data_IF_577785225954
#
_entry.id   IF_577785225954
#
_cell.length_a   1.000
_cell.length_b   1.000
_cell.length_c   1.000
_cell.angle_alpha   90.00
_cell.angle_beta   90.00
_cell.angle_gamma   90.00
#
_symmetry.space_group_name_H-M   'P 1'
#
loop_
_entity.id
_entity.type
_entity.pdbx_description
1 polymer ?
#
# COMPACT_ATOMS: atom_id res chain seq x y z
N UNK A 1 -0.60 2.12 -53.05
CA UNK A 1 -1.04 3.13 -52.25
C UNK A 1 -1.29 2.34 -51.25
N UNK A 2 -0.54 2.31 -49.75
CA UNK A 2 -0.46 0.94 -48.61
C UNK A 2 -1.94 1.62 -47.74
N UNK A 3 -2.74 0.48 -47.63
CA UNK A 3 -3.94 1.17 -46.73
C UNK A 3 -3.53 1.16 -45.64
N UNK A 4 -3.52 2.12 -44.98
CA UNK A 4 -3.45 2.29 -43.51
C UNK A 4 -4.49 1.32 -42.76
N UNK A 5 -3.78 0.72 -42.03
CA UNK A 5 -3.87 -0.26 -41.10
C UNK A 5 -4.66 0.68 -39.66
N UNK A 6 -5.68 0.53 -39.25
CA UNK A 6 -6.92 0.84 -38.17
C UNK A 6 -6.21 0.20 -37.48
N UNK A 7 -5.43 0.80 -36.31
CA UNK A 7 -5.42 -0.02 -34.97
C UNK A 7 -6.63 0.87 -33.94
N UNK A 8 -6.97 -0.05 -32.83
CA UNK A 8 -8.35 -0.27 -31.99
C UNK A 8 -7.33 -0.32 -30.31
N UNK A 9 -7.28 0.80 -29.92
CA UNK A 9 -6.67 1.39 -28.68
C UNK A 9 -7.87 1.00 -27.06
N UNK A 10 -7.80 0.46 -26.50
CA UNK A 10 -8.88 0.08 -25.05
C UNK A 10 -8.59 1.46 -24.39
N UNK A 11 -8.97 2.36 -24.41
CA UNK A 11 -9.38 3.89 -23.52
C UNK A 11 -9.08 3.71 -22.04
N UNK A 12 -9.73 2.07 -21.71
CA UNK A 12 -9.10 1.88 -20.21
C UNK A 12 -7.74 1.39 -19.52
N UNK A 13 -7.04 1.02 -20.22
CA UNK A 13 -5.68 0.31 -20.36
C UNK A 13 -4.49 0.51 -21.70
N UNK A 14 -4.63 1.28 -22.74
CA UNK A 14 -3.84 1.31 -23.80
C UNK A 14 -3.59 -0.08 -24.32
N UNK A 15 -4.43 -1.39 -24.28
CA UNK A 15 -4.34 -2.39 -24.85
C UNK A 15 -4.60 -2.25 -26.58
N UNK A 16 -3.79 -2.40 -27.23
CA UNK A 16 -3.99 -2.36 -28.97
C UNK A 16 -4.70 -3.54 -29.39
N UNK A 17 -5.56 -3.61 -30.38
CA UNK A 17 -6.04 -4.89 -31.05
C UNK A 17 -6.19 -4.29 -32.32
N UNK A 18 -6.20 -4.99 -33.58
CA UNK A 18 -6.61 -5.16 -34.70
C UNK A 18 -7.99 -4.77 -35.52
N UNK A 19 -9.01 -4.91 -34.23
CA UNK A 19 -10.19 -5.45 -34.35
C UNK A 19 -10.97 -4.73 -33.10
N UNK A 20 -11.77 -4.33 -32.56
CA UNK A 20 -12.48 -3.58 -31.79
C UNK A 20 -13.06 -4.93 -31.43
N UNK A 21 -13.08 -4.92 -29.81
CA UNK A 21 -12.95 -5.97 -29.04
C UNK A 21 -13.94 -5.65 -27.95
N UNK A 22 -15.60 -6.50 -27.86
CA UNK A 22 -16.40 -6.12 -26.74
C UNK A 22 -16.00 -6.07 -25.30
N UNK A 23 -14.70 -6.72 -24.49
CA UNK A 23 -13.83 -7.01 -23.77
C UNK A 23 -12.60 -6.98 -23.96
N UNK A 24 -12.20 -6.15 -22.99
CA UNK A 24 -10.50 -5.91 -23.38
C UNK A 24 -10.16 -7.03 -22.70
N UNK A 25 -8.62 -7.77 -23.62
CA UNK A 25 -8.28 -8.89 -22.69
C UNK A 25 -7.32 -8.96 -21.68
N UNK A 26 -6.70 -7.37 -21.43
CA UNK A 26 -6.20 -7.22 -20.57
C UNK A 26 -6.91 -6.50 -19.25
N UNK A 27 -7.48 -5.69 -19.15
CA UNK A 27 -8.13 -4.74 -17.99
C UNK A 27 -9.80 -5.49 -17.84
N UNK A 28 -10.21 -6.12 -18.56
CA UNK A 28 -11.44 -6.87 -18.86
C UNK A 28 -12.63 -6.32 -18.64
N UNK A 29 -12.24 -4.32 -19.06
CA UNK A 29 -13.48 -3.42 -19.28
C UNK A 29 -14.39 -4.13 -20.76
N UNK A 30 -15.32 -3.55 -20.71
CA UNK A 30 -16.20 -3.62 -21.57
C UNK A 30 -16.19 -2.53 -22.56
N UNK A 31 -16.61 -2.69 -24.09
CA UNK A 31 -16.93 -1.20 -24.74
C UNK A 31 -15.48 -0.33 -24.78
N UNK A 32 -14.25 -0.57 -24.43
CA UNK A 32 -13.55 0.45 -24.30
C UNK A 32 -12.14 0.64 -25.69
N UNK A 33 -12.87 0.34 -26.39
CA UNK A 33 -11.80 0.43 -28.50
C UNK A 33 -12.41 1.75 -28.49
N UNK A 34 -11.37 2.93 -28.31
CA UNK A 34 -11.40 3.75 -29.99
C UNK A 34 -10.50 3.32 -31.03
N UNK A 35 -10.80 3.59 -31.96
CA UNK A 35 -10.24 3.70 -33.70
C UNK A 35 -8.92 4.63 -33.26
N UNK A 36 -7.95 4.23 -33.64
CA UNK A 36 -6.76 5.02 -33.08
C UNK A 36 -6.11 5.26 -35.11
N UNK A 37 -6.69 6.40 -35.59
CA UNK A 37 -6.00 5.97 -36.93
C UNK A 37 -4.41 6.71 -37.07
N UNK A 38 -3.35 5.94 -37.27
CA UNK A 38 -2.44 6.44 -37.65
C UNK A 38 -2.61 7.77 -38.52
N UNK A 39 -1.73 9.02 -37.53
CA UNK A 39 -1.34 9.92 -38.10
C UNK A 39 0.10 9.67 -39.12
N UNK A 40 -0.48 10.31 -40.33
CA UNK A 40 1.10 9.42 -41.23
C UNK A 40 1.61 11.28 -40.93
N UNK A 41 2.29 11.37 -40.00
CA UNK A 41 3.26 12.69 -39.53
C UNK A 41 4.57 11.73 -40.22
N UNK A 42 5.26 12.56 -40.79
CA UNK A 42 6.79 12.87 -42.14
C UNK A 42 7.57 11.65 -40.98
N UNK A 43 8.31 11.04 -41.56
CA UNK A 43 9.16 9.71 -40.29
C UNK A 43 10.48 10.23 -39.81
N UNK A 44 10.67 11.30 -39.60
CA UNK A 44 11.37 11.82 -38.90
C UNK A 44 12.01 12.75 -37.47
N UNK A 45 10.66 12.53 -36.48
CA UNK A 45 10.72 13.38 -34.96
C UNK A 45 9.44 12.16 -33.81
N UNK A 46 9.11 10.76 -34.13
CA UNK A 46 8.59 10.39 -33.27
C UNK A 46 8.70 9.24 -32.75
N UNK A 47 9.98 8.74 -32.81
CA UNK A 47 10.70 7.03 -32.73
C UNK A 47 10.31 6.95 -31.11
N UNK A 48 9.04 6.21 -31.22
CA UNK A 48 8.12 5.64 -29.99
C UNK A 48 9.78 4.70 -29.45
N UNK A 49 9.87 4.87 -28.37
CA UNK A 49 10.57 4.04 -26.96
C UNK A 49 10.90 4.70 -25.78
N UNK A 50 9.88 4.12 -25.00
CA UNK A 50 10.27 4.92 -23.71
C UNK A 50 11.55 5.03 -23.16
N UNK A 51 12.23 6.89 -23.38
CA UNK A 51 13.41 6.77 -22.53
C UNK A 51 14.27 6.48 -23.76
N UNK A 52 14.34 6.55 -24.63
CA UNK A 52 15.56 6.22 -25.66
C UNK A 52 17.07 7.77 -25.70
N UNK A 53 18.10 7.32 -24.79
CA UNK A 53 19.07 7.60 -24.43
C UNK A 53 19.56 7.23 -25.62
N UNK A 54 19.86 8.28 -26.67
CA UNK A 54 20.96 8.36 -28.09
C UNK A 54 22.25 8.06 -27.75
N UNK A 55 22.88 7.43 -28.53
CA UNK A 55 24.29 6.73 -28.41
C UNK A 55 24.78 5.97 -27.29
N UNK A 56 23.89 4.92 -26.78
CA UNK A 56 23.83 4.19 -25.69
C UNK A 56 24.95 2.97 -26.61
N UNK A 57 25.94 2.93 -26.27
CA UNK A 57 27.17 1.30 -26.51
C UNK A 57 26.94 0.37 -25.38
N UNK A 58 26.35 -0.56 -26.43
CA UNK A 58 26.52 -1.87 -26.00
C UNK A 58 27.56 -2.47 -25.20
N UNK A 59 27.17 -2.50 -23.26
CA UNK A 59 28.12 -2.66 -22.53
C UNK A 59 27.83 -4.31 -22.04
N UNK A 60 29.10 -4.93 -21.87
CA UNK A 60 28.91 -5.75 -21.06
C UNK A 60 29.01 -5.95 -19.55
N UNK A 61 27.91 -6.91 -18.85
CA UNK A 61 27.92 -6.50 -17.66
C UNK A 61 28.68 -6.63 -16.29
N UNK A 62 29.59 -7.01 -16.67
CA UNK A 62 31.00 -7.40 -16.39
C UNK A 62 31.91 -5.88 -16.21
N UNK A 63 31.41 -5.23 -17.18
CA UNK A 63 31.94 -4.13 -17.52
C UNK A 63 31.32 -2.68 -16.98
N UNK A 64 30.07 -2.93 -16.43
CA UNK A 64 29.05 -2.09 -15.49
C UNK A 64 29.38 -1.66 -14.19
N UNK A 65 30.31 -0.89 -14.03
CA UNK A 65 30.29 -0.27 -12.21
C UNK A 65 28.88 -0.18 -11.86
N UNK A 66 28.95 -0.23 -10.20
CA UNK A 66 28.25 -0.43 -9.43
C UNK A 66 28.35 1.43 -8.92
N UNK A 67 27.03 2.23 -10.01
CA UNK A 67 26.68 3.16 -9.22
C UNK A 67 25.45 3.66 -8.63
N UNK A 68 25.44 4.29 -6.95
CA UNK A 68 24.46 4.35 -6.14
C UNK A 68 24.02 5.54 -6.78
N UNK A 69 22.56 5.77 -7.57
CA UNK A 69 22.10 6.67 -7.73
C UNK A 69 21.89 8.05 -6.92
N UNK A 70 22.73 9.25 -6.84
CA UNK A 70 22.49 10.35 -6.51
C UNK A 70 21.27 10.39 -6.10
N UNK A 71 20.91 11.06 -4.63
CA UNK A 71 19.59 11.08 -3.66
C UNK A 71 19.57 12.36 -3.14
N UNK A 72 18.53 13.14 -3.16
CA UNK A 72 17.66 14.04 -2.82
C UNK A 72 17.16 13.93 -1.33
N UNK A 73 17.62 13.80 -0.35
CA UNK A 73 16.75 13.33 1.00
C UNK A 73 15.31 14.12 0.82
N UNK A 74 14.04 13.76 0.92
CA UNK A 74 13.10 14.68 1.01
C UNK A 74 12.63 15.48 2.20
N UNK A 75 13.54 15.25 3.13
CA UNK A 75 13.77 15.62 4.76
C UNK A 75 12.26 14.91 5.57
N UNK A 76 11.73 14.03 5.40
CA UNK A 76 10.99 13.21 5.96
C UNK A 76 11.03 11.55 5.81
N UNK A 77 11.64 11.08 6.85
CA UNK A 77 12.35 10.11 7.25
C UNK A 77 11.50 8.96 6.75
N UNK A 78 10.44 8.93 6.79
CA UNK A 78 9.25 8.06 6.72
C UNK A 78 9.21 8.26 5.22
N UNK A 79 8.86 8.75 4.78
CA UNK A 79 8.82 8.96 3.11
C UNK A 79 9.82 8.87 2.77
N UNK A 80 11.26 8.82 2.74
CA UNK A 80 12.34 8.27 2.21
C UNK A 80 12.58 6.92 2.21
N UNK A 81 11.88 6.56 3.44
CA UNK A 81 12.07 4.63 3.87
C UNK A 81 11.01 4.40 2.34
N UNK A 82 9.93 5.01 2.77
CA UNK A 82 9.02 4.17 1.63
C UNK A 82 9.77 4.23 0.32
N UNK A 83 10.70 5.77 -0.34
CA UNK A 83 11.15 5.58 -1.62
C UNK A 83 12.26 4.77 -1.52
N UNK A 84 12.79 4.11 -0.62
CA UNK A 84 14.24 3.49 -0.63
C UNK A 84 15.47 4.05 -0.31
N UNK A 85 15.48 5.20 0.68
CA UNK A 85 16.61 6.40 1.33
C UNK A 85 16.06 7.48 0.46
N UNK A 86 15.08 8.19 -0.51
CA UNK A 86 14.93 9.32 -1.06
C UNK A 86 14.40 9.40 -2.17
N UNK A 87 14.53 10.76 -2.39
CA UNK A 87 14.16 11.19 -4.00
C UNK A 87 15.54 11.04 -4.72
N UNK A 88 15.14 9.76 -5.81
CA UNK A 88 16.59 9.39 -6.94
C UNK A 88 16.69 10.83 -7.79
N UNK A 89 17.66 11.26 -8.37
CA UNK A 89 18.31 12.18 -9.30
C UNK A 89 17.62 11.45 -10.55
N UNK A 90 17.24 11.96 -11.58
CA UNK A 90 16.68 11.95 -13.15
C UNK A 90 15.75 10.46 -13.10
N UNK A 91 15.28 10.45 -11.22
CA UNK A 91 14.27 9.41 -11.22
C UNK A 91 12.79 9.58 -11.03
N UNK A 92 11.54 9.10 -11.42
CA UNK A 92 10.29 9.54 -11.82
C UNK A 92 8.78 8.03 -10.64
N UNK A 93 8.68 9.64 -9.82
CA UNK A 93 7.65 8.61 -8.88
C UNK A 93 6.42 9.31 -8.96
N UNK A 94 5.53 8.50 -9.08
CA UNK A 94 4.13 8.76 -9.26
C UNK A 94 3.60 8.35 -7.62
N UNK A 95 2.62 9.55 -6.83
CA UNK A 95 1.87 9.45 -6.10
C UNK A 95 0.19 9.46 -6.62
N UNK A 96 -0.11 8.19 -6.09
CA UNK A 96 -1.66 8.19 -6.15
C UNK A 96 -2.41 7.97 -5.25
N UNK A 97 -3.55 8.56 -4.91
CA UNK A 97 -4.76 8.56 -3.59
C UNK A 97 -5.54 9.47 -4.37
N UNK A 98 -6.79 9.03 -3.24
CA UNK A 98 -7.67 10.08 -3.66
C UNK A 98 -7.79 11.53 -3.62
N UNK A 99 -8.56 12.22 -4.31
CA UNK A 99 -9.26 13.32 -4.13
C UNK A 99 -8.75 13.60 -2.55
N UNK A 100 -8.27 14.70 -2.14
CA UNK A 100 -8.39 15.71 -0.68
C UNK A 100 -7.69 14.91 0.33
N UNK A 101 -6.74 13.77 -0.22
CA UNK A 101 -6.05 12.88 1.05
C UNK A 101 -4.87 13.13 1.58
N UNK A 102 -4.38 13.94 1.24
CA UNK A 102 -3.21 14.85 1.51
C UNK A 102 -2.37 15.10 0.44
N UNK A 103 -1.97 14.56 -0.72
CA UNK A 103 -0.80 14.83 -1.86
C UNK A 103 -0.42 16.01 -2.05
N UNK A 104 -1.17 17.00 -2.29
CA UNK A 104 -0.63 18.08 -2.60
C UNK A 104 0.46 18.63 -1.04
N UNK A 105 -0.37 18.60 0.06
CA UNK A 105 -0.19 18.63 1.40
C UNK A 105 1.26 17.71 1.58
N UNK A 106 1.23 16.77 1.37
CA UNK A 106 3.06 15.95 1.58
C UNK A 106 3.47 16.44 0.48
N UNK A 107 3.55 16.94 -0.64
CA UNK A 107 4.54 17.36 -1.49
C UNK A 107 5.11 18.66 -1.62
N UNK A 108 3.80 19.67 -0.72
CA UNK A 108 4.69 21.24 -0.42
C UNK A 108 5.39 20.98 0.95
N UNK A 109 5.12 20.21 2.35
CA UNK A 109 6.01 20.06 2.67
C UNK A 109 7.49 19.38 2.63
N UNK A 110 7.42 18.38 1.61
CA UNK A 110 8.69 18.18 0.88
C UNK A 110 9.24 19.52 -0.04
N UNK A 111 8.60 19.65 -0.80
CA UNK A 111 9.37 21.14 -1.36
C UNK A 111 10.05 21.92 -0.21
N UNK A 112 9.28 22.37 0.62
CA UNK A 112 9.93 22.97 2.07
C UNK A 112 11.21 22.70 2.16
N UNK A 113 11.32 21.26 2.34
CA UNK A 113 12.51 20.76 3.06
C UNK A 113 13.57 20.65 2.29
N UNK A 114 13.45 20.01 0.94
CA UNK A 114 14.55 20.09 -0.03
C UNK A 114 15.09 21.64 -0.35
N UNK A 115 13.80 22.82 -0.33
CA UNK A 115 14.14 24.31 -0.73
C UNK A 115 15.10 24.95 0.36
N UNK A 116 14.97 24.24 1.37
CA UNK A 116 15.64 24.63 2.86
C UNK A 116 16.71 24.18 3.31
N UNK A 117 16.88 22.84 2.45
CA UNK A 117 18.67 22.21 2.03
C UNK A 117 19.53 22.41 1.15
N UNK A 118 18.51 23.77 0.66
CA UNK A 118 19.54 24.66 -0.56
C UNK A 118 19.20 24.08 -1.83
N UNK A 119 18.60 23.24 -2.27
CA UNK A 119 18.18 22.65 -3.60
C UNK A 119 17.08 23.51 -4.08
N UNK A 120 17.06 23.34 -5.16
CA UNK A 120 15.85 24.52 -6.39
C UNK A 120 14.47 23.90 -6.51
N UNK A 121 13.26 24.04 -6.64
CA UNK A 121 12.13 23.53 -6.47
C UNK A 121 11.67 23.78 -7.60
N UNK A 122 11.10 23.43 -8.52
CA UNK A 122 10.12 23.64 -9.35
C UNK A 122 8.70 22.83 -9.32
N UNK A 123 7.58 23.60 -9.04
CA UNK A 123 5.74 23.27 -8.63
C UNK A 123 5.38 23.53 -9.79
N UNK A 124 4.47 22.40 -10.69
CA UNK A 124 3.71 22.96 -11.63
C UNK A 124 2.52 22.23 -11.22
N UNK A 125 1.46 24.00 -11.05
CA UNK A 125 0.34 23.88 -10.59
C UNK A 125 -0.92 23.65 -11.26
N UNK A 126 -1.28 22.66 -11.89
CA UNK A 126 -1.89 22.31 -12.45
C UNK A 126 -3.90 22.23 -11.97
N UNK A 127 -3.87 22.34 -11.13
CA UNK A 127 -5.53 21.91 -10.46
C UNK A 127 -5.91 23.33 -9.42
N UNK A 128 -5.03 23.90 -8.93
CA UNK A 128 -4.99 24.86 -7.80
C UNK A 128 -4.62 26.26 -8.27
N UNK A 129 -4.84 27.42 -8.47
CA UNK A 129 -4.63 28.62 -8.48
C UNK A 129 -2.73 28.87 -7.72
N UNK A 130 -2.49 29.89 -7.70
CA UNK A 130 -0.99 29.61 -7.55
C UNK A 130 -1.37 30.63 -6.12
N UNK A 131 -2.77 31.40 -6.07
CA UNK A 131 -2.90 31.94 -4.76
C UNK A 131 -3.67 30.77 -3.77
N UNK A 132 -4.16 29.89 -4.26
CA UNK A 132 -4.71 28.59 -3.08
C UNK A 132 -3.33 28.06 -2.91
N UNK A 133 -2.62 27.93 -3.57
CA UNK A 133 -1.03 27.28 -3.16
C UNK A 133 -0.77 27.78 -2.22
N UNK A 134 -0.50 29.16 -2.55
CA UNK A 134 0.13 30.08 -1.48
C UNK A 134 -0.62 29.99 0.11
N UNK A 135 -1.72 30.12 -0.18
CA UNK A 135 -2.50 30.10 1.31
C UNK A 135 -2.57 29.10 1.96
N UNK A 136 -2.28 27.47 0.91
CA UNK A 136 -1.92 26.34 1.90
C UNK A 136 -0.67 26.55 2.59
N UNK A 137 0.67 26.66 1.56
CA UNK A 137 1.73 27.26 2.11
C UNK A 137 2.04 27.47 3.48
N UNK A 138 0.91 28.73 3.68
CA UNK A 138 1.49 29.95 4.83
C UNK A 138 0.83 28.66 5.74
N UNK A 139 -0.14 28.27 5.91
CA UNK A 139 -0.74 27.47 6.93
C UNK A 139 -0.11 26.16 7.53
N UNK A 140 0.37 25.61 6.26
CA UNK A 140 1.95 24.28 6.53
C UNK A 140 2.85 25.37 7.21
N UNK A 141 3.29 25.99 7.17
CA UNK A 141 4.50 26.91 7.53
C UNK A 141 5.62 27.01 7.09
N UNK A 142 5.33 26.89 5.35
CA UNK A 142 6.40 26.58 4.31
C UNK A 142 7.39 28.10 4.42
N UNK A 143 8.33 27.90 4.29
CA UNK A 143 9.23 29.20 4.63
C UNK A 143 10.07 29.72 3.19
N UNK A 144 10.92 28.38 2.70
CA UNK A 144 11.58 28.20 1.43
C UNK A 144 11.26 28.56 0.53
N UNK A 145 11.66 29.13 -0.36
CA UNK A 145 11.32 29.49 -1.95
C UNK A 145 11.28 28.69 -2.84
N UNK A 146 10.09 28.77 -3.17
CA UNK A 146 9.58 27.30 -4.52
C UNK A 146 9.24 27.86 -5.07
N UNK A 147 9.46 27.93 -6.51
CA UNK A 147 9.47 28.13 -7.58
C UNK A 147 8.14 27.94 -8.61
N UNK A 148 6.96 28.59 -8.79
CA UNK A 148 5.54 27.89 -8.81
C UNK A 148 5.43 28.42 -10.54
N UNK A 149 4.87 27.19 -11.45
CA UNK A 149 4.28 27.76 -12.96
C UNK A 149 2.87 27.21 -12.66
N UNK A 150 2.52 27.68 -13.50
CA UNK A 150 0.65 27.30 -13.95
C UNK A 150 0.48 26.63 -15.72
N UNK A 151 1.79 26.90 -16.58
CA UNK A 151 1.92 25.97 -17.61
C UNK A 151 2.02 24.75 -17.59
N UNK A 152 1.10 24.16 -17.99
CA UNK A 152 0.91 22.39 -18.01
C UNK A 152 0.92 21.61 -19.14
N UNK A 153 1.75 22.61 -20.10
CA UNK A 153 2.45 21.96 -21.72
C UNK A 153 3.67 21.13 -21.16
N UNK A 154 2.79 19.94 -21.35
CA UNK A 154 4.81 18.79 -21.28
C UNK A 154 5.94 19.17 -21.60
N UNK A 155 6.07 19.72 -22.43
CA UNK A 155 7.17 20.38 -23.54
C UNK A 155 7.88 21.85 -22.86
N UNK A 156 7.30 22.20 -22.39
CA UNK A 156 7.32 23.77 -21.84
C UNK A 156 7.73 23.87 -20.27
N UNK A 157 6.97 22.62 -19.30
CA UNK A 157 7.71 21.90 -18.15
C UNK A 157 9.16 21.41 -18.25
N UNK A 158 9.05 20.22 -19.50
CA UNK A 158 10.67 19.92 -20.14
C UNK A 158 11.90 21.24 -20.21
N UNK A 159 11.40 22.34 -20.61
CA UNK A 159 12.05 23.31 -20.85
C UNK A 159 12.71 23.34 -20.02
N UNK A 160 11.73 24.01 -18.52
CA UNK A 160 11.89 25.30 -17.92
C UNK A 160 12.79 24.14 -16.95
N UNK A 161 12.58 22.58 -16.79
CA UNK A 161 13.72 21.55 -16.29
C UNK A 161 15.26 21.88 -16.58
N UNK A 162 15.16 21.92 -17.76
CA UNK A 162 16.09 21.85 -18.83
C UNK A 162 17.48 23.08 -18.25
N UNK A 163 16.17 24.35 -18.42
CA UNK A 163 16.74 25.76 -18.04
C UNK A 163 17.30 25.85 -16.26
N UNK A 164 16.22 25.57 -15.69
CA UNK A 164 16.32 25.87 -13.71
C UNK A 164 16.98 24.33 -13.45
N UNK A 165 17.30 23.46 -13.99
CA UNK A 165 17.78 22.51 -13.88
C UNK A 165 17.10 22.22 -11.78
N UNK A 166 16.21 21.99 -11.72
CA UNK A 166 15.54 22.05 -10.26
C UNK A 166 15.94 20.69 -9.49
N UNK A 167 16.26 20.51 -8.46
CA UNK A 167 17.09 19.53 -7.53
C UNK A 167 14.94 18.41 -7.37
N UNK A 168 14.50 19.06 -7.38
CA UNK A 168 12.69 18.26 -7.34
C UNK A 168 11.68 19.33 -8.06
N UNK A 169 11.51 18.56 -9.13
CA UNK A 169 9.84 19.10 -9.99
C UNK A 169 8.82 18.09 -9.29
N UNK A 170 7.54 18.65 -8.88
CA UNK A 170 6.62 18.18 -8.64
C UNK A 170 5.38 19.07 -9.63
N UNK A 171 4.77 17.40 -10.39
CA UNK A 171 3.65 18.12 -11.22
C UNK A 171 2.63 17.98 -10.70
N UNK A 172 1.29 18.39 -9.99
CA UNK A 172 0.50 18.81 -9.80
C UNK A 172 -0.88 19.42 -9.89
N UNK A 173 -1.52 18.52 -10.99
CA UNK A 173 -1.45 16.52 -11.43
C UNK A 173 -1.32 16.12 -12.89
N UNK A 174 -1.07 15.19 -12.83
CA UNK A 174 -0.14 14.70 -13.84
C UNK A 174 -1.74 14.97 -15.02
N UNK A 175 -2.83 14.71 -14.59
CA UNK A 175 -4.24 14.63 -15.56
C UNK A 175 -4.37 15.91 -16.18
N UNK A 176 -4.02 17.58 -15.29
CA UNK A 176 -3.99 18.20 -16.32
C UNK A 176 -2.88 18.39 -17.66
N UNK A 177 -1.56 17.82 -17.12
CA UNK A 177 -1.03 18.12 -18.42
C UNK A 177 -1.13 17.82 -19.69
N UNK A 178 -0.67 18.79 -20.58
CA UNK A 178 -1.26 18.79 -22.33
C UNK A 178 0.05 18.56 -22.94
N UNK A 179 0.03 17.48 -24.00
CA UNK A 179 1.17 17.46 -25.06
C UNK A 179 0.79 17.68 -26.58
N UNK A 180 1.60 18.26 -27.18
CA UNK A 180 1.04 18.95 -28.22
C UNK A 180 0.84 17.62 -29.67
N UNK A 181 -0.54 17.63 -29.88
CA UNK A 181 -0.97 16.96 -30.76
C UNK A 181 -2.90 16.70 -30.43
N UNK A 182 -2.54 15.11 -31.66
CA UNK A 182 -4.11 14.42 -31.13
C UNK A 182 -4.86 14.02 -30.19
N UNK A 183 -5.30 14.42 -29.09
CA UNK A 183 -6.43 14.01 -27.94
C UNK A 183 -6.66 14.84 -27.69
N UNK A 184 -8.18 14.26 -26.52
CA UNK A 184 -8.82 14.96 -25.78
C UNK A 184 -8.09 15.60 -24.62
N UNK A 185 -7.68 16.34 -23.83
CA UNK A 185 -7.14 16.76 -22.52
C UNK A 185 -7.64 16.10 -21.35
N UNK A 186 -6.28 15.64 -20.49
CA UNK A 186 -7.01 14.60 -19.49
C UNK A 186 -7.58 13.03 -20.20
N UNK A 187 -7.41 12.46 -21.19
CA UNK A 187 -7.51 11.52 -21.80
C UNK A 187 -6.28 10.31 -21.50
N UNK A 188 -6.30 9.30 -21.72
CA UNK A 188 -5.42 8.14 -21.20
C UNK A 188 -4.25 8.59 -21.77
N UNK A 189 -4.47 8.55 -23.36
CA UNK A 189 -3.34 8.73 -23.98
C UNK A 189 -2.67 10.34 -23.75
N UNK A 190 -3.15 11.28 -23.33
CA UNK A 190 -2.73 12.79 -22.86
C UNK A 190 -1.66 12.21 -21.92
N UNK A 191 -2.17 11.61 -21.21
CA UNK A 191 -1.73 11.58 -19.19
C UNK A 191 -1.00 10.40 -19.51
N UNK A 192 -0.70 9.81 -21.02
CA UNK A 192 0.70 8.33 -21.06
C UNK A 192 1.70 9.69 -21.95
N UNK A 193 1.12 9.77 -22.47
CA UNK A 193 2.30 10.58 -23.62
C UNK A 193 3.06 11.73 -22.22
N UNK A 194 2.70 12.56 -22.27
CA UNK A 194 2.93 13.53 -21.35
C UNK A 194 3.99 13.11 -19.97
N UNK A 195 3.43 11.51 -19.51
CA UNK A 195 4.34 11.16 -18.39
C UNK A 195 5.62 10.75 -19.33
N UNK A 196 5.75 10.34 -20.60
CA UNK A 196 6.58 9.74 -21.05
C UNK A 196 7.49 10.77 -21.35
N UNK A 197 6.86 11.79 -21.62
CA UNK A 197 7.90 13.31 -22.48
C UNK A 197 8.90 13.96 -20.60
N UNK A 198 7.72 13.75 -19.91
CA UNK A 198 8.31 14.64 -18.77
C UNK A 198 9.86 12.91 -17.64
N UNK A 199 9.43 12.03 -17.88
CA UNK A 199 10.12 11.20 -17.56
C UNK A 199 11.40 11.21 -18.19
N UNK A 200 11.58 11.53 -19.20
CA UNK A 200 12.65 11.64 -20.16
C UNK A 200 13.19 12.97 -20.10
N UNK A 201 12.69 13.99 -19.68
CA UNK A 201 13.12 15.14 -18.92
C UNK A 201 14.04 15.12 -17.70
N UNK A 202 13.04 14.40 -17.06
CA UNK A 202 13.64 14.13 -16.30
C UNK A 202 15.29 13.56 -15.86
N UNK A 203 15.27 12.00 -16.77
CA UNK A 203 16.12 11.36 -17.08
C UNK A 203 17.56 12.14 -17.50
N UNK A 204 17.31 13.59 -18.54
CA UNK A 204 18.22 13.81 -19.44
C UNK A 204 18.65 15.17 -18.50
N UNK A 205 18.29 15.27 -17.74
CA UNK A 205 18.59 16.78 -16.43
C UNK A 205 18.96 16.38 -15.32
N UNK A 206 18.88 15.26 -15.04
CA UNK A 206 18.68 15.11 -13.53
C UNK A 206 18.33 14.84 -12.40
N UNK A 207 16.76 15.77 -12.96
CA UNK A 207 15.83 16.73 -12.06
C UNK A 207 15.87 15.39 -11.14
N UNK A 208 14.88 15.05 -10.35
CA UNK A 208 14.00 14.06 -9.72
C UNK A 208 12.60 14.65 -9.52
N UNK A 209 11.72 13.80 -10.20
CA UNK A 209 10.35 14.30 -10.37
C UNK A 209 9.25 13.48 -10.02
N UNK A 210 8.37 14.04 -8.90
CA UNK A 210 7.17 13.98 -8.53
C UNK A 210 5.76 13.82 -9.00
N UNK A 211 5.16 13.13 -9.78
CA UNK A 211 3.90 13.31 -10.44
C UNK A 211 2.69 13.18 -9.89
N UNK A 212 1.75 14.03 -9.64
CA UNK A 212 0.09 13.76 -8.77
C UNK A 212 -0.44 12.72 -9.87
N UNK A 213 -0.84 11.53 -9.27
CA UNK A 213 -2.12 10.80 -10.00
C UNK A 213 -3.31 11.32 -8.99
N UNK A 214 -4.48 11.35 -8.84
CA UNK A 214 -5.79 11.22 -8.27
C UNK A 214 -6.08 10.03 -8.53
N UNK A 215 -6.13 9.58 -8.01
CA UNK A 215 -7.35 7.84 -7.78
C UNK A 215 -9.08 7.96 -7.56
N UNK A 216 -9.77 7.49 -8.24
CA UNK A 216 -11.18 7.35 -8.19
C UNK A 216 -11.86 5.59 -7.03
N UNK A 217 -12.89 6.50 -6.56
CA UNK A 217 -13.26 5.19 -5.49
C UNK A 217 -13.27 3.86 -6.03
N UNK A 218 -13.31 3.64 -7.22
CA UNK A 218 -13.64 2.46 -7.73
C UNK A 218 -12.07 1.31 -8.22
N UNK A 219 -11.03 1.95 -8.19
CA UNK A 219 -9.51 2.07 -8.50
C UNK A 219 -9.63 2.17 -9.97
N UNK A 220 -10.37 2.10 -10.75
CA UNK A 220 -10.45 2.75 -12.06
C UNK A 220 -10.42 4.01 -12.16
N UNK A 221 -9.15 4.50 -12.07
CA UNK A 221 -8.56 5.53 -12.82
C UNK A 221 -8.11 5.41 -14.11
N UNK A 222 -8.69 6.36 -14.71
CA UNK A 222 -8.16 6.48 -16.12
C UNK A 222 -6.72 6.94 -15.89
N UNK A 223 -5.53 5.78 -15.81
CA UNK A 223 -4.03 6.81 -15.90
C UNK A 223 -3.43 5.74 -15.40
N UNK A 224 -3.23 5.57 -13.97
CA UNK A 224 -2.15 5.25 -13.02
C UNK A 224 -1.88 3.53 -13.44
N UNK A 225 -2.51 2.78 -13.77
CA UNK A 225 -1.79 1.84 -14.62
C UNK A 225 -1.22 2.00 -15.84
N UNK A 226 -1.71 2.89 -16.54
CA UNK A 226 -0.58 3.49 -17.87
C UNK A 226 0.61 3.85 -17.64
N UNK A 227 0.59 5.02 -16.55
CA UNK A 227 1.84 5.52 -15.71
C UNK A 227 2.99 4.88 -14.98
N UNK A 228 2.27 3.41 -14.23
CA UNK A 228 2.96 2.67 -13.39
C UNK A 228 3.65 1.77 -14.28
N UNK A 229 3.89 1.46 -15.84
CA UNK A 229 4.72 1.06 -16.28
C UNK A 229 6.06 1.94 -16.42
N UNK A 230 5.33 3.08 -16.85
CA UNK A 230 6.73 4.50 -17.25
C UNK A 230 7.46 4.85 -16.04
N UNK A 231 6.93 5.01 -14.87
CA UNK A 231 7.81 5.98 -14.32
C UNK A 231 8.67 4.30 -12.91
N UNK A 232 9.78 5.32 -12.46
CA UNK A 232 10.08 4.37 -11.71
C UNK A 232 9.94 3.27 -10.45
N UNK A 233 9.13 4.55 -9.42
CA UNK A 233 8.53 4.45 -8.53
C UNK A 233 7.22 4.97 -8.66
N UNK A 234 6.24 3.99 -7.54
CA UNK A 234 4.85 4.64 -7.71
C UNK A 234 4.46 4.14 -6.08
N UNK A 235 4.16 5.00 -5.57
CA UNK A 235 3.27 5.06 -4.17
C UNK A 235 1.96 5.37 -4.07
N UNK A 236 1.16 4.78 -3.29
CA UNK A 236 0.35 4.91 -3.15
C UNK A 236 -0.31 5.51 -1.65
N UNK A 237 -1.00 6.41 -1.48
CA UNK A 237 -1.66 7.31 -0.31
C UNK A 237 -2.98 6.88 -0.11
N UNK A 238 -3.13 6.17 0.78
CA UNK A 238 -4.48 5.61 1.32
C UNK A 238 -4.82 6.17 2.80
N UNK A 239 -6.64 6.20 3.24
CA UNK A 239 -6.81 6.57 4.44
C UNK A 239 -7.42 5.36 4.98
N UNK A 240 -7.24 5.61 6.28
CA UNK A 240 -7.44 4.09 7.22
C UNK A 240 -7.76 4.70 8.55
N UNK A 241 -8.79 4.93 9.17
CA UNK A 241 -9.05 5.66 9.99
C UNK A 241 -8.72 7.14 10.03
N UNK A 242 -8.05 7.47 11.17
CA UNK A 242 -7.52 8.80 11.18
C UNK A 242 -6.01 8.58 10.77
N UNK A 243 -5.45 7.71 10.24
CA UNK A 243 -4.11 7.54 9.59
C UNK A 243 -4.21 7.66 7.86
N UNK A 244 -2.72 8.22 7.46
CA UNK A 244 -2.99 8.35 5.83
C UNK A 244 -1.68 7.15 5.90
N UNK A 245 -1.80 6.39 4.85
CA UNK A 245 -0.93 5.40 4.64
C UNK A 245 -0.42 5.12 3.51
N UNK A 246 1.24 5.84 3.13
CA UNK A 246 1.74 5.59 2.13
C UNK A 246 2.28 4.04 1.58
N UNK A 247 2.28 3.88 0.41
CA UNK A 247 2.38 2.18 0.38
C UNK A 247 3.29 2.34 -1.07
N UNK A 248 4.57 1.95 -1.12
CA UNK A 248 5.38 1.46 -2.27
C UNK A 248 4.46 0.24 -2.81
N UNK A 249 3.95 0.43 -4.35
CA UNK A 249 3.56 -0.48 -5.18
C UNK A 249 5.27 -0.89 -6.20
N UNK A 250 5.78 -0.01 -6.76
CA UNK A 250 6.72 -0.41 -7.53
C UNK A 250 7.86 0.69 -6.94
N UNK A 251 8.71 -0.12 -7.17
CA UNK A 251 10.23 0.91 -6.37
C UNK A 251 11.75 0.55 -7.20
N UNK A 252 12.33 0.94 -8.54
CA UNK A 252 13.01 -0.10 -9.01
C UNK A 252 14.28 0.30 -8.11
N UNK A 253 14.12 1.41 -7.21
CA UNK A 253 15.52 2.25 -6.39
C UNK A 253 15.69 1.60 -4.60
N UNK A 254 14.39 0.86 -4.68
CA UNK A 254 14.34 0.25 -3.51
C UNK A 254 13.40 -0.80 -2.72
N UNK A 255 12.51 -1.18 -1.56
CA UNK A 255 11.99 -2.51 -1.55
C UNK A 255 10.42 -1.71 -2.01
N UNK A 256 9.97 -2.82 -3.02
CA UNK A 256 7.90 -2.61 -2.90
C UNK A 256 7.43 -3.35 -1.45
N UNK A 257 6.14 -2.97 -1.36
CA UNK A 257 5.63 -3.06 0.14
C UNK A 257 6.47 -2.50 1.22
N UNK A 258 6.92 -1.64 1.08
CA UNK A 258 7.28 -0.42 1.68
C UNK A 258 6.08 0.54 2.28
N UNK A 259 5.84 0.60 3.64
CA UNK A 259 4.77 1.29 4.45
C UNK A 259 5.41 2.33 5.17
N UNK A 260 4.52 3.97 4.84
CA UNK A 260 4.53 4.75 5.72
C UNK A 260 3.53 5.12 6.55
N UNK A 261 3.58 5.28 7.54
CA UNK A 261 2.15 5.92 8.23
C UNK A 261 2.27 7.19 8.95
N UNK A 262 1.02 8.07 7.93
CA UNK A 262 1.26 9.75 8.27
C UNK A 262 0.03 9.51 9.44
N UNK A 263 -0.52 10.89 9.76
CA UNK A 263 -2.04 11.53 10.29
C UNK A 263 -1.79 12.44 9.78
N UNK A 264 -2.76 13.28 9.73
CA UNK A 264 -3.23 14.38 9.11
C UNK A 264 -3.28 15.26 10.66
N UNK A 265 -2.92 16.55 10.67
CA UNK A 265 -2.69 17.70 12.12
C UNK A 265 -2.67 18.90 11.19
N UNK A 266 -2.96 19.85 12.10
CA UNK A 266 -3.21 20.93 11.92
C UNK A 266 -1.63 21.28 10.90
N UNK A 267 -1.23 20.75 11.39
CA UNK A 267 0.75 21.64 10.77
C UNK A 267 0.83 20.47 9.34
N UNK A 268 0.16 20.09 8.58
CA UNK A 268 -0.01 19.00 7.91
C UNK A 268 -0.16 17.57 8.01
N UNK A 269 0.76 17.13 6.93
CA UNK A 269 0.99 15.33 7.59
C UNK A 269 1.92 15.15 7.87
N UNK A 270 1.84 14.13 9.40
CA UNK A 270 3.24 13.87 10.12
C UNK A 270 3.31 12.21 10.32
N UNK A 271 4.68 12.39 10.13
CA UNK A 271 4.58 10.98 10.39
C UNK A 271 4.70 9.90 11.78
N UNK A 272 4.06 8.76 11.58
CA UNK A 272 3.71 8.22 13.37
C UNK A 272 5.21 7.68 13.24
N UNK A 273 6.02 7.44 14.16
CA UNK A 273 7.29 7.24 14.56
C UNK A 273 6.81 5.67 15.19
N UNK A 274 6.29 5.22 15.61
CA UNK A 274 5.58 3.74 16.12
C UNK A 274 4.16 3.79 15.74
N UNK A 275 3.94 3.31 14.56
CA UNK A 275 2.28 2.11 14.15
C UNK A 275 2.07 1.59 15.21
N UNK A 276 2.65 0.54 15.49
CA UNK A 276 2.10 -0.03 16.36
C UNK A 276 1.27 0.26 17.66
N UNK A 277 2.12 1.42 18.40
CA UNK A 277 1.23 2.04 19.64
C UNK A 277 0.16 2.89 18.62
N UNK A 278 0.13 3.23 18.04
CA UNK A 278 -0.76 4.32 16.86
C UNK A 278 -1.98 3.49 17.22
N UNK A 279 -1.80 2.26 16.24
CA UNK A 279 -2.83 1.59 16.25
C UNK A 279 -3.71 0.32 16.87
N UNK A 280 -2.79 0.43 18.41
CA UNK A 280 -3.31 0.01 19.51
C UNK A 280 -3.39 0.90 20.70
N UNK A 281 -3.59 2.31 20.43
CA UNK A 281 -3.77 3.20 21.55
C UNK A 281 -5.41 3.05 22.29
N UNK A 282 -6.43 2.75 21.44
CA UNK A 282 -7.62 2.80 21.76
C UNK A 282 -8.14 1.05 22.44
N UNK A 283 -7.06 0.55 22.01
CA UNK A 283 -7.55 -0.76 22.12
C UNK A 283 -7.98 -1.31 23.67
N UNK A 284 -9.16 -2.10 23.83
CA UNK A 284 -9.97 -2.53 25.63
C UNK A 284 -8.98 -3.58 25.52
N UNK A 285 -8.40 -3.00 27.46
CA UNK A 285 -8.04 -4.16 28.02
C UNK A 285 -8.46 -5.27 29.01
N UNK A 286 -7.94 -6.15 29.33
CA UNK A 286 -8.87 -7.34 29.80
C UNK A 286 -10.76 -7.63 29.09
N UNK A 287 -10.75 -7.04 28.30
CA UNK A 287 -12.00 -7.73 27.73
C UNK A 287 -11.96 -9.24 26.20
N UNK A 288 -12.36 -10.51 26.41
CA UNK A 288 -13.19 -11.62 25.52
C UNK A 288 -12.32 -11.34 24.17
N UNK A 289 -12.41 -11.72 23.29
CA UNK A 289 -12.12 -11.62 21.82
C UNK A 289 -11.03 -10.53 21.27
N UNK A 290 -10.46 -10.03 22.20
CA UNK A 290 -9.15 -9.05 21.67
C UNK A 290 -7.93 -9.80 21.81
N UNK A 291 -7.47 -9.89 20.78
CA UNK A 291 -5.47 -10.47 21.03
C UNK A 291 -4.90 -9.53 19.50
N UNK A 292 -3.86 -8.93 20.50
CA UNK A 292 -2.72 -8.28 20.14
C UNK A 292 -2.06 -9.15 18.63
N UNK A 293 -1.75 -8.81 17.57
CA UNK A 293 -1.15 -9.97 16.70
C UNK A 293 -0.16 -9.43 15.88
N UNK A 294 1.40 -9.99 15.98
CA UNK A 294 2.55 -9.32 15.51
C UNK A 294 2.16 -10.08 13.50
N UNK A 295 1.85 -8.59 12.92
CA UNK A 295 1.67 -8.86 11.52
C UNK A 295 2.79 -7.95 10.74
N UNK A 296 2.98 -8.34 9.37
CA UNK A 296 3.90 -8.05 8.39
C UNK A 296 2.95 -7.95 7.04
N UNK A 297 2.65 -5.89 7.09
CA UNK A 297 2.50 -5.78 5.82
C UNK A 297 3.31 -5.34 4.70
N UNK A 298 3.62 -5.92 3.94
CA UNK A 298 4.51 -6.01 2.55
C UNK A 298 6.03 -6.47 3.92
N UNK A 299 6.79 -5.08 4.06
CA UNK A 299 7.79 -5.59 4.87
C UNK A 299 8.09 -5.68 6.02
N UNK A 300 7.47 -3.97 6.03
CA UNK A 300 6.92 -3.55 7.46
C UNK A 300 6.43 -4.21 8.87
N UNK A 301 6.99 -4.97 10.16
CA UNK A 301 6.26 -5.43 10.95
C UNK A 301 5.41 -4.38 11.69
N UNK A 302 4.42 -4.80 12.16
CA UNK A 302 3.20 -3.76 12.64
C UNK A 302 2.58 -5.16 13.78
N UNK A 303 2.05 -4.57 14.75
CA UNK A 303 1.07 -4.86 15.85
C UNK A 303 -0.24 -4.40 15.31
N UNK A 304 -1.27 -5.13 15.71
CA UNK A 304 -2.52 -4.91 15.05
C UNK A 304 -3.65 -5.65 15.94
N UNK A 305 -4.98 -5.04 16.57
CA UNK A 305 -5.75 -6.01 17.37
C UNK A 305 -6.61 -6.92 16.39
N UNK A 306 -6.36 -8.22 16.56
CA UNK A 306 -7.53 -9.10 15.96
C UNK A 306 -8.84 -9.01 16.89
N UNK A 307 -9.93 -8.37 17.23
CA UNK A 307 -10.98 -9.02 17.09
C UNK A 307 -12.18 -9.73 17.13
N UNK A 308 -12.89 -10.64 18.17
CA UNK A 308 -13.60 -11.53 17.59
C UNK A 308 -14.92 -11.33 18.75
N UNK A 309 -16.42 -11.24 17.94
CA UNK A 309 -17.36 -11.56 18.75
C UNK A 309 -18.05 -12.71 18.63
N UNK A 310 -18.67 -13.72 19.66
CA UNK A 310 -19.48 -14.77 19.20
C UNK A 310 -21.09 -14.61 20.00
N UNK A 311 -21.68 -14.84 19.37
CA UNK A 311 -22.92 -14.79 20.13
C UNK A 311 -24.28 -15.22 19.47
N UNK A 312 -25.50 -16.15 20.21
CA UNK A 312 -26.33 -17.02 19.74
C UNK A 312 -26.79 -16.35 18.48
N UNK A 313 -26.94 -17.47 17.61
CA UNK A 313 -27.28 -16.79 16.34
C UNK A 313 -29.14 -16.97 16.68
N UNK A 314 -29.78 -15.95 16.14
CA UNK A 314 -31.27 -15.68 16.28
C UNK A 314 -31.75 -16.46 14.85
N UNK A 315 -31.20 -17.06 13.55
CA UNK A 315 -31.70 -17.14 12.27
C UNK A 315 -31.04 -18.48 12.50
N UNK A 316 -31.95 -19.38 11.40
CA UNK A 316 -31.58 -20.76 11.03
C UNK A 316 -30.28 -20.81 10.61
N UNK A 317 -29.20 -20.27 10.04
CA UNK A 317 -27.98 -20.17 9.32
C UNK A 317 -27.26 -19.07 10.68
N UNK A 318 -25.96 -19.38 11.25
CA UNK A 318 -25.53 -18.17 11.69
C UNK A 318 -24.63 -17.65 10.85
N UNK A 319 -24.37 -16.67 11.16
CA UNK A 319 -23.21 -15.38 10.21
C UNK A 319 -22.22 -15.70 10.65
N UNK A 320 -21.27 -15.69 9.67
CA UNK A 320 -19.52 -15.21 9.84
C UNK A 320 -19.37 -13.67 9.03
N UNK A 321 -18.69 -12.84 9.51
CA UNK A 321 -18.84 -11.49 9.29
C UNK A 321 -17.38 -11.75 9.61
N UNK A 322 -16.49 -10.64 8.27
CA UNK A 322 -15.09 -10.50 8.47
C UNK A 322 -14.66 -9.28 7.79
N UNK A 323 -13.99 -8.52 8.79
CA UNK A 323 -13.61 -7.19 8.37
C UNK A 323 -11.99 -7.35 8.28
N UNK A 324 -11.56 -5.99 7.33
CA UNK A 324 -9.73 -5.97 7.19
C UNK A 324 -8.89 -7.87 6.93
N UNK A 325 -9.90 -9.06 7.15
CA UNK A 325 -9.08 -9.87 7.14
C UNK A 325 -9.74 -10.78 5.36
N UNK A 326 -9.38 -12.16 5.47
CA UNK A 326 -9.38 -13.03 4.56
C UNK A 326 -10.48 -13.82 4.85
N UNK A 327 -11.66 -13.50 4.63
CA UNK A 327 -12.80 -14.06 5.29
C UNK A 327 -12.72 -16.05 4.86
N UNK A 328 -12.17 -16.19 3.65
CA UNK A 328 -12.02 -17.77 3.47
C UNK A 328 -10.78 -18.78 4.53
N UNK A 329 -9.73 -17.36 4.97
CA UNK A 329 -9.12 -17.83 6.26
C UNK A 329 -9.76 -17.64 7.47
N UNK A 330 -10.82 -17.27 7.69
CA UNK A 330 -11.49 -17.47 9.28
C UNK A 330 -12.29 -18.30 8.66
N UNK A 331 -12.98 -18.70 7.88
CA UNK A 331 -13.60 -19.97 7.49
C UNK A 331 -12.92 -21.53 8.21
N UNK A 332 -11.71 -21.23 7.59
CA UNK A 332 -10.66 -22.70 8.02
C UNK A 332 -10.65 -22.48 9.04
N UNK A 333 -9.97 -21.46 10.16
CA UNK A 333 -9.49 -21.12 11.53
C UNK A 333 -11.12 -22.04 12.34
N UNK A 334 -12.15 -20.98 12.00
CA UNK A 334 -13.48 -21.86 12.69
C UNK A 334 -13.42 -23.73 12.64
N UNK A 335 -13.25 -23.75 11.28
CA UNK A 335 -13.19 -25.25 11.01
C UNK A 335 -12.33 -26.15 11.81
N UNK A 336 -10.98 -25.81 12.06
CA UNK A 336 -9.99 -26.04 13.05
C UNK A 336 -10.16 -25.82 14.35
N UNK A 337 -10.90 -24.81 14.67
CA UNK A 337 -11.50 -25.04 16.20
C UNK A 337 -12.13 -25.33 16.82
N UNK A 338 -13.62 -25.42 15.51
CA UNK A 338 -14.58 -26.99 16.04
C UNK A 338 -14.23 -28.39 15.90
N UNK A 339 -13.25 -28.69 14.85
CA UNK A 339 -12.60 -30.50 15.41
C UNK A 339 -11.89 -30.35 16.14
N UNK A 340 -10.64 -29.60 16.25
CA UNK A 340 -9.62 -29.91 16.98
C UNK A 340 -10.15 -29.38 18.58
N UNK A 341 -10.39 -28.35 19.15
CA UNK A 341 -10.68 -27.58 20.45
C UNK A 341 -12.15 -28.17 20.67
N UNK A 342 -12.90 -29.14 20.26
CA UNK A 342 -14.58 -29.53 20.42
C UNK A 342 -15.64 -28.16 20.24
N UNK A 343 -15.04 -26.98 19.60
CA UNK A 343 -16.04 -26.05 20.10
C UNK A 343 -16.85 -26.01 19.11
N UNK A 344 -18.39 -25.57 20.09
CA UNK A 344 -19.80 -26.01 19.29
C UNK A 344 -20.20 -24.39 18.61
N UNK A 345 -19.45 -24.39 17.70
CA UNK A 345 -19.51 -22.65 16.22
C UNK A 345 -20.90 -23.10 15.44
N UNK A 346 -21.56 -23.55 15.44
CA UNK A 346 -22.55 -23.50 14.15
C UNK A 346 -23.80 -23.01 14.77
N UNK A 347 -23.70 -22.98 15.66
CA UNK A 347 -25.19 -22.26 16.48
C UNK A 347 -24.45 -20.59 16.76
N UNK A 348 -23.37 -20.33 16.73
CA UNK A 348 -22.97 -18.91 16.95
C UNK A 348 -22.72 -17.80 15.67
N UNK A 349 -22.82 -16.62 15.49
CA UNK A 349 -22.76 -15.75 15.04
C UNK A 349 -21.63 -15.31 15.42
N UNK A 350 -20.65 -15.00 14.68
CA UNK A 350 -19.01 -14.82 14.54
C UNK A 350 -18.94 -13.52 13.80
N UNK A 351 -18.54 -12.71 14.50
CA UNK A 351 -17.76 -11.31 13.95
C UNK A 351 -16.33 -11.28 14.11
N UNK A 352 -15.18 -11.06 13.23
CA UNK A 352 -14.13 -11.25 13.37
C UNK A 352 -13.25 -9.88 12.55
N UNK A 353 -12.75 -8.74 13.15
CA UNK A 353 -12.22 -7.58 12.59
C UNK A 353 -11.29 -7.75 13.45
N UNK A 354 -10.01 -6.68 11.95
CA UNK A 354 -8.70 -6.23 12.06
C UNK A 354 -8.68 -5.13 12.51
N UNK A 355 -8.80 -4.40 13.69
CA UNK A 355 -8.57 -2.88 14.29
C UNK A 355 -7.52 -2.05 13.73
N UNK A 356 -8.07 -1.38 13.68
CA UNK A 356 -7.18 -0.06 12.47
C UNK A 356 -7.73 -0.21 11.39
N UNK A 357 -8.84 -0.60 10.67
CA UNK A 357 -9.21 0.06 9.24
C UNK A 357 -8.14 -0.86 8.28
N UNK A 358 -7.09 -1.27 8.39
CA UNK A 358 -6.23 -2.64 7.54
C UNK A 358 -6.84 -3.46 7.17
N UNK A 359 -6.65 -3.84 5.96
CA UNK A 359 -6.73 -5.19 5.29
C UNK A 359 -5.17 -5.78 5.06
N UNK A 360 -4.72 -6.63 5.46
CA UNK A 360 -3.39 -7.15 5.68
C UNK A 360 -3.52 -8.41 5.10
N UNK A 361 -3.00 -9.15 4.00
CA UNK A 361 -2.44 -10.24 3.12
C UNK A 361 -1.87 -11.00 4.45
N UNK A 362 -2.04 -11.69 5.66
CA UNK A 362 -1.13 -12.06 6.22
C UNK A 362 -1.15 -13.35 6.88
N UNK A 363 -0.58 -14.36 6.37
CA UNK A 363 -0.79 -15.70 7.51
C UNK A 363 -0.54 -16.03 8.49
N UNK A 364 0.32 -14.93 8.66
CA UNK A 364 0.69 -15.02 10.44
C UNK A 364 -0.30 -14.20 11.18
N UNK A 365 -1.17 -13.94 10.87
CA UNK A 365 -2.75 -13.85 11.60
C UNK A 365 -3.66 -14.78 11.98
N UNK A 366 -3.39 -15.81 11.37
CA UNK A 366 -4.28 -17.03 11.75
C UNK A 366 -4.37 -17.88 13.48
N UNK A 367 -3.64 -17.36 14.01
CA UNK A 367 -3.38 -18.01 15.76
C UNK A 367 -3.65 -16.86 16.00
N UNK A 368 -3.73 -15.50 16.30
CA UNK A 368 -4.43 -14.67 16.38
C UNK A 368 -6.00 -15.11 16.34
N UNK A 369 -6.24 -14.77 15.19
CA UNK A 369 -7.39 -15.11 14.41
C UNK A 369 -8.18 -16.18 15.54
N UNK A 370 -7.88 -17.03 15.71
CA UNK A 370 -8.17 -18.85 16.48
C UNK A 370 -8.02 -18.40 17.85
N UNK A 371 -7.00 -17.61 18.56
CA UNK A 371 -7.01 -16.91 19.74
C UNK A 371 -8.43 -15.83 20.17
N UNK A 372 -8.46 -15.24 19.72
CA UNK A 372 -9.33 -14.11 19.74
C UNK A 372 -11.03 -14.83 19.37
N UNK A 373 -10.98 -16.33 19.04
CA UNK A 373 -12.63 -16.61 18.03
C UNK A 373 -12.60 -17.52 19.83
N UNK A 374 -11.46 -18.26 20.21
CA UNK A 374 -11.47 -19.19 21.17
C UNK A 374 -11.63 -18.10 22.87
N UNK A 375 -11.31 -17.23 22.67
CA UNK A 375 -11.34 -16.32 23.89
C UNK A 375 -12.75 -15.37 23.74
N UNK A 376 -13.35 -15.31 22.59
CA UNK A 376 -14.80 -14.70 22.49
C UNK A 376 -16.02 -15.95 23.14
N UNK A 377 -15.79 -16.78 22.84
CA UNK A 377 -16.41 -18.07 23.18
C UNK A 377 -16.38 -18.74 24.08
N UNK A 378 -15.19 -18.87 24.89
CA UNK A 378 -15.11 -19.22 26.55
C UNK A 378 -15.46 -18.21 27.39
N UNK A 379 -15.36 -16.83 26.96
CA UNK A 379 -15.49 -15.69 27.73
C UNK A 379 -14.37 -15.25 28.49
N UNK A 380 -13.16 -15.96 28.10
CA UNK A 380 -11.56 -14.97 28.82
C UNK A 380 -10.86 -14.81 28.06
N UNK A 381 -10.30 -13.64 28.94
CA UNK A 381 -9.75 -12.28 27.78
C UNK A 381 -8.24 -13.25 27.77
N UNK A 382 -7.18 -12.49 26.60
CA UNK A 382 -6.02 -12.80 26.79
C UNK A 382 -5.27 -12.20 27.80
N UNK A 383 -4.11 -12.61 28.47
CA UNK A 383 -3.27 -11.40 29.41
C UNK A 383 -2.26 -10.33 28.22
N UNK A 384 -2.38 -9.48 28.57
CA UNK A 384 -2.53 -7.81 27.81
C UNK A 384 -0.59 -7.83 27.24
N UNK A 385 -0.18 -8.57 27.84
CA UNK A 385 1.33 -9.21 27.94
C UNK A 385 1.98 -10.12 26.93
N UNK A 386 0.53 -10.38 25.89
CA UNK A 386 0.75 -11.56 25.00
C UNK A 386 0.75 -10.73 23.46
N UNK A 387 1.87 -11.29 22.85
CA UNK A 387 1.86 -11.11 21.06
C UNK A 387 1.46 -12.79 20.62
N UNK A 388 0.78 -12.59 19.18
CA UNK A 388 0.51 -13.51 18.94
C UNK A 388 1.17 -13.77 17.19
N UNK A 389 1.58 -14.74 16.97
CA UNK A 389 1.59 -15.01 15.51
C UNK A 389 2.03 -16.04 15.07
N UNK A 390 1.19 -16.72 14.06
CA UNK A 390 1.57 -18.08 13.24
C UNK A 390 0.34 -18.48 11.99
N UNK A 391 0.67 -19.48 11.85
CA UNK A 391 -0.11 -19.95 10.44
C UNK A 391 -1.35 -21.19 10.82
N UNK A 392 -2.30 -21.25 10.89
CA UNK A 392 -2.97 -22.59 11.13
C UNK A 392 -3.03 -23.11 10.20
N UNK A 393 -2.71 -24.75 10.06
CA UNK A 393 -2.43 -25.54 8.78
C UNK A 393 -3.99 -26.52 9.11
N UNK A 394 -4.33 -27.13 8.92
CA UNK A 394 -6.12 -27.85 8.71
C UNK A 394 -5.27 -28.92 9.64
N UNK A 395 -4.92 -29.07 10.16
CA UNK A 395 -4.71 -30.20 11.42
C UNK A 395 -4.62 -29.64 12.12
N UNK A 396 -4.76 -28.98 12.58
CA UNK A 396 -4.76 -27.94 13.55
C UNK A 396 -2.78 -27.57 14.28
N UNK A 397 -2.07 -27.67 13.44
CA UNK A 397 -0.62 -27.95 13.43
C UNK A 397 -0.04 -25.91 13.43
N UNK A 398 0.59 -25.41 14.24
CA UNK A 398 0.91 -23.93 14.45
C UNK A 398 2.50 -24.14 13.22
N UNK A 399 2.30 -23.34 11.94
CA UNK A 399 3.63 -23.07 11.37
C UNK A 399 4.19 -22.13 11.28
N UNK A 400 5.13 -21.59 10.69
CA UNK A 400 6.33 -20.56 10.77
C UNK A 400 6.01 -19.85 9.50
N UNK A 401 6.36 -18.42 9.67
CA UNK A 401 5.85 -17.77 8.66
C UNK A 401 6.93 -16.75 8.05
N UNK A 402 6.58 -15.76 6.81
CA UNK A 402 7.73 -14.84 6.89
C UNK A 402 8.01 -13.78 7.56
N UNK A 403 9.13 -13.45 8.22
CA UNK A 403 9.54 -12.39 8.73
C UNK A 403 9.19 -12.25 10.51
N UNK A 404 9.09 -13.54 10.65
CA UNK A 404 9.17 -14.27 12.29
C UNK A 404 9.70 -13.74 13.11
N UNK A 405 11.04 -13.29 12.60
CA UNK A 405 12.10 -12.99 13.50
C UNK A 405 11.59 -11.22 13.79
N UNK A 406 11.66 -10.52 12.74
CA UNK A 406 10.90 -9.08 12.79
C UNK A 406 9.43 -8.97 13.27
N UNK A 407 8.77 -9.93 13.32
CA UNK A 407 7.36 -9.57 14.06
C UNK A 407 7.77 -10.05 15.41
N UNK A 408 8.49 -10.47 16.53
CA UNK A 408 9.26 -10.93 17.18
C UNK A 408 10.07 -9.49 18.07
N UNK A 409 10.80 -9.09 16.90
CA UNK A 409 11.36 -8.02 17.62
C UNK A 409 10.55 -6.50 17.82
N UNK A 410 9.63 -6.35 16.52
CA UNK A 410 8.33 -5.37 16.93
C UNK A 410 7.57 -5.70 17.84
N UNK A 411 7.44 -6.84 18.34
CA UNK A 411 6.68 -7.11 19.81
C UNK A 411 7.02 -6.90 20.73
N UNK A 412 8.46 -7.58 21.15
CA UNK A 412 9.06 -6.35 21.88
C UNK A 412 9.55 -5.09 21.86
N UNK A 413 9.68 -4.97 21.09
CA UNK A 413 10.14 -3.06 20.93
C UNK A 413 8.61 -2.79 21.16
N UNK A 414 7.60 -3.08 21.31
CA UNK A 414 6.13 -2.29 21.69
C UNK A 414 5.73 -2.88 22.98
N UNK A 415 6.90 -3.30 23.76
CA UNK A 415 6.71 -3.68 24.80
C UNK A 415 5.82 -5.07 25.64
N UNK A 416 6.10 -6.17 24.16
CA UNK A 416 5.69 -7.25 24.56
C UNK A 416 6.32 -8.87 25.47
N UNK A 417 6.15 -8.89 26.76
CA UNK A 417 7.50 -9.74 26.94
C UNK A 417 6.78 -11.11 27.01
N UNK A 418 5.55 -11.32 26.40
CA UNK A 418 5.36 -12.86 26.36
C UNK A 418 4.83 -13.09 24.83
N UNK A 419 5.32 -13.82 23.93
CA UNK A 419 5.14 -14.50 22.12
C UNK A 419 4.64 -15.76 22.59
N UNK A 420 3.20 -16.04 21.75
CA UNK A 420 2.71 -16.81 21.25
C UNK A 420 3.02 -17.43 19.82
N UNK A 421 3.81 -18.37 19.24
CA UNK A 421 4.70 -18.41 18.40
C UNK A 421 4.86 -19.33 17.57
N UNK A 422 4.85 -20.53 16.75
CA UNK A 422 5.50 -21.28 16.08
C UNK A 422 7.02 -22.06 16.15
N UNK A 423 6.95 -23.34 16.63
CA UNK A 423 8.67 -23.37 17.14
C UNK A 423 9.57 -23.32 16.53
N UNK A 424 10.78 -23.26 16.62
CA UNK A 424 12.43 -23.11 15.72
C UNK A 424 12.52 -21.03 15.88
N UNK A 425 11.79 -20.66 16.45
CA UNK A 425 12.06 -18.88 16.23
C UNK A 425 13.32 -18.92 17.33
N UNK A 426 14.51 -18.60 16.68
CA UNK A 426 15.53 -18.48 17.88
C UNK A 426 15.27 -17.16 18.88
N UNK A 427 16.01 -17.47 20.46
CA UNK A 427 15.43 -17.13 21.16
C UNK A 427 14.26 -17.07 21.88
N UNK A 428 13.18 -18.32 21.42
CA UNK A 428 12.09 -18.40 21.86
C UNK A 428 11.68 -20.06 21.51
N UNK A 429 12.25 -20.70 22.86
CA UNK A 429 12.09 -22.11 22.47
C UNK A 429 10.66 -23.18 23.02
N UNK A 430 10.46 -21.82 23.56
CA UNK A 430 8.94 -22.55 23.81
C UNK A 430 7.81 -22.35 22.79
N UNK A 431 7.96 -22.91 21.02
CA UNK A 431 7.48 -21.97 20.22
C UNK A 431 5.86 -22.90 20.38
N UNK A 432 4.81 -23.24 20.16
CA UNK A 432 3.62 -23.84 20.14
C UNK A 432 3.42 -25.23 18.73
N UNK A 433 3.03 -26.08 18.81
CA UNK A 433 2.95 -26.87 17.64
C UNK A 433 1.67 -27.08 17.23
N UNK A 434 0.21 -26.80 17.59
CA UNK A 434 -0.92 -27.15 17.22
C UNK A 434 -1.60 -25.57 18.35
N UNK A 435 -2.86 -25.65 18.13
CA UNK A 435 -3.70 -25.09 18.48
C UNK A 435 -4.12 -25.31 19.79
N UNK A 436 -4.17 -26.17 20.09
CA UNK A 436 -4.69 -26.74 21.33
C UNK A 436 -3.45 -26.11 22.59
N UNK A 437 -2.24 -26.32 22.03
CA UNK A 437 -0.86 -26.27 23.17
C UNK A 437 -0.81 -24.58 23.17
N UNK A 438 -1.23 -23.80 21.64
CA UNK A 438 -1.78 -22.44 22.02
C UNK A 438 -2.39 -21.88 23.11
N UNK A 439 -3.63 -22.39 22.89
CA UNK A 439 -4.46 -22.28 24.37
C UNK A 439 -4.21 -22.56 25.48
N UNK A 440 -3.96 -24.16 25.92
CA UNK A 440 -3.21 -24.13 26.93
C UNK A 440 -2.41 -23.44 27.48
N UNK A 441 -0.84 -22.99 26.79
CA UNK A 441 0.02 -21.91 27.07
C UNK A 441 -0.45 -20.48 27.75
N UNK A 442 -1.73 -20.37 27.07
CA UNK A 442 -2.36 -18.68 27.38
C UNK A 442 -3.21 -18.74 28.28
N UNK A 443 -3.99 -19.86 28.88
CA UNK A 443 -4.92 -19.98 29.88
C UNK A 443 -4.72 -20.98 31.04
N UNK A 444 -3.59 -21.68 30.82
CA UNK A 444 -3.44 -22.91 31.80
C UNK A 444 -3.85 -23.77 31.50
N UNK A 445 -4.34 -24.99 31.04
CA UNK A 445 -4.89 -25.97 31.37
C UNK A 445 -5.33 -26.34 29.96
N UNK A 446 -6.01 -27.48 30.16
CA UNK A 446 -6.35 -28.42 28.76
C UNK A 446 -8.15 -27.74 28.07
N UNK A 447 -7.97 -27.69 26.84
CA UNK A 447 -9.21 -27.10 26.25
C UNK A 447 -10.46 -26.80 27.23
N UNK A 448 -11.32 -25.86 27.58
CA UNK A 448 -12.44 -26.01 28.23
C UNK A 448 -13.53 -26.81 27.14
N UNK A 449 -13.71 -27.68 27.77
CA UNK A 449 -14.66 -29.16 27.15
C UNK A 449 -15.83 -28.52 27.32
N UNK A 450 -17.26 -28.58 25.89
CA UNK A 450 -18.38 -27.99 26.72
C UNK A 450 -19.29 -28.71 27.07
N UNK A 451 -18.93 -29.89 27.33
CA UNK A 451 -19.81 -30.74 28.07
C UNK A 451 -19.92 -30.84 29.06
N UNK A 452 -20.55 -30.70 29.71
CA UNK A 452 -20.85 -31.27 31.52
C UNK A 452 -20.73 -32.76 32.01
N UNK A 453 -20.29 -33.36 32.74
CA UNK A 453 -20.23 -34.89 32.68
C UNK A 453 -21.76 -35.54 32.85
N UNK A 454 -22.35 -35.83 32.06
CA UNK A 454 -23.72 -36.37 32.02
C UNK A 454 -23.56 -37.77 33.17
N UNK A 455 -24.42 -37.27 34.33
CA UNK A 455 -24.51 -37.76 35.25
C UNK A 455 -24.66 -39.30 34.90
N UNK A 456 -24.00 -40.62 35.26
CA UNK A 456 -24.70 -41.85 34.93
C UNK A 456 -25.84 -42.16 35.43
N UNK A 457 -26.62 -42.23 34.33
CA UNK A 457 -28.07 -42.65 35.25
C UNK A 457 -28.36 -44.16 35.38
N UNK A 458 -27.92 -44.57 36.85
CA UNK A 458 -28.14 -45.82 37.80
C UNK A 458 -29.36 -46.89 36.94
N UNK A 459 -29.16 -47.38 36.21
CA UNK A 459 -30.37 -48.63 36.17
C UNK A 459 -30.21 -49.33 37.30
N UNK A 460 -31.61 -48.89 37.67
CA UNK A 460 -32.84 -50.09 38.63
C UNK A 460 -33.79 -50.27 37.58
#
# INVERSE_FOLDING_TARGET
MAKARTTYVCTSCGYTSAKPLGRCPNCQAWNSFEEEVPAVTTAAARGGAYGGITGGRVTPLSGVGRREEPRTPSGIPELDRVLGGGLVAGGVTLIGGEPGIGKSTLLLQVADKVAAGGGTVLYVAGEESLEQIRLRADRLGVKAEIQLTRDTRAEHVAALMAEHKPALCIVDSIQTVTVEGDGAPGGVAQVRDGTALLTRAAKETGTATVLVGHVTKDGTVAGPKVMEHIVDTTVFLETVGSYRLLRSVKNRFGQAGELGVFEMRGEGLIAVENPSAAFLAERPVGVPGSVVAATIDGQRPMLLEVQALASKTPYPNARRVVVGLDARRVDVVLAVLERRLDLTLGGLDVYVNLAGGLKVPDPGLDLAIALAIYSAVVGRALPDSVAVFGEVGLAGEVRSTTGSIRRAEEARRAGYTRLIVPPGLDGHPNGVKSVEEAVAQVWGGAPASGRKPRAAAERT
#
